data_IF_018820576498
#
_entry.id   IF_018820576498
#
_cell.length_a   1.000
_cell.length_b   1.000
_cell.length_c   1.000
_cell.angle_alpha   90.00
_cell.angle_beta   90.00
_cell.angle_gamma   90.00
#
_symmetry.space_group_name_H-M   'P 1'
#
loop_
_entity.id
_entity.type
_entity.pdbx_description
1 polymer ?
#
# COMPACT_ATOMS: atom_id res chain seq x y z
N UNK A 1 36.94 -49.94 -43.76
CA UNK A 1 36.46 -48.12 -44.46
C UNK A 1 34.88 -48.63 -44.00
N UNK A 2 34.29 -48.54 -42.60
CA UNK A 2 33.33 -48.53 -43.02
C UNK A 2 32.86 -46.84 -42.38
N UNK A 3 32.19 -46.27 -43.45
CA UNK A 3 31.38 -44.99 -43.48
C UNK A 3 30.46 -44.99 -42.35
N UNK A 4 29.89 -44.31 -41.66
CA UNK A 4 28.79 -44.23 -40.84
C UNK A 4 27.94 -43.67 -41.31
N UNK A 5 27.21 -43.44 -41.86
CA UNK A 5 25.84 -43.53 -43.06
C UNK A 5 24.53 -43.20 -42.03
N UNK A 6 24.89 -43.91 -40.44
CA UNK A 6 23.49 -43.60 -40.04
C UNK A 6 23.60 -42.11 -38.96
N UNK A 7 24.56 -41.73 -38.28
CA UNK A 7 25.32 -40.68 -37.72
C UNK A 7 25.14 -39.25 -37.96
N UNK A 8 25.61 -38.80 -39.78
CA UNK A 8 24.74 -37.49 -39.98
C UNK A 8 23.80 -37.22 -40.07
N UNK A 9 22.27 -37.81 -40.04
CA UNK A 9 20.96 -37.73 -40.11
C UNK A 9 20.36 -37.43 -38.29
N UNK A 10 21.13 -38.49 -37.72
CA UNK A 10 21.24 -38.22 -36.28
C UNK A 10 21.42 -37.39 -35.67
N UNK A 11 23.09 -36.65 -35.85
CA UNK A 11 23.23 -35.68 -35.29
C UNK A 11 22.46 -34.27 -35.41
N UNK A 12 21.96 -34.36 -37.14
CA UNK A 12 20.99 -32.93 -37.75
C UNK A 12 19.60 -32.47 -36.86
N UNK A 13 19.40 -33.89 -36.61
CA UNK A 13 18.00 -33.50 -35.99
C UNK A 13 18.08 -33.48 -34.44
N UNK A 14 19.38 -33.68 -33.50
CA UNK A 14 19.56 -33.41 -32.54
C UNK A 14 20.08 -32.04 -32.23
N UNK A 15 20.58 -31.73 -33.35
CA UNK A 15 21.12 -30.09 -33.58
C UNK A 15 19.61 -29.49 -33.65
N UNK A 16 18.70 -29.56 -34.80
CA UNK A 16 17.30 -29.19 -35.37
C UNK A 16 16.64 -29.08 -33.40
N UNK A 17 16.60 -30.24 -32.77
CA UNK A 17 15.76 -30.07 -32.11
C UNK A 17 15.81 -29.09 -30.72
N UNK A 18 17.87 -29.32 -30.48
CA UNK A 18 18.47 -27.92 -29.81
C UNK A 18 18.23 -26.79 -30.27
N UNK A 19 17.92 -26.42 -31.47
CA UNK A 19 17.99 -25.13 -32.25
C UNK A 19 16.55 -24.72 -31.89
N UNK A 20 15.21 -25.87 -31.99
CA UNK A 20 14.05 -25.48 -31.81
C UNK A 20 13.78 -24.98 -30.09
N UNK A 21 14.51 -26.00 -29.02
CA UNK A 21 14.42 -25.58 -27.62
C UNK A 21 14.92 -24.43 -27.23
N UNK A 22 16.05 -23.96 -27.64
CA UNK A 22 16.65 -22.89 -27.80
C UNK A 22 15.58 -21.90 -28.22
N UNK A 23 15.38 -21.59 -29.33
CA UNK A 23 14.34 -20.32 -29.89
C UNK A 23 12.75 -20.37 -28.95
N UNK A 24 12.35 -21.68 -28.61
CA UNK A 24 11.15 -21.97 -27.70
C UNK A 24 11.34 -21.77 -26.45
N UNK A 25 12.47 -21.13 -25.86
CA UNK A 25 13.35 -20.58 -24.07
C UNK A 25 13.06 -19.66 -24.68
N UNK A 26 13.75 -19.11 -25.41
CA UNK A 26 14.15 -16.93 -25.62
C UNK A 26 12.52 -16.71 -25.69
N UNK A 27 11.39 -17.33 -26.65
CA UNK A 27 9.86 -16.74 -26.73
C UNK A 27 9.54 -17.03 -25.31
N UNK A 28 9.68 -17.71 -24.61
CA UNK A 28 8.95 -18.32 -23.36
C UNK A 28 9.41 -17.26 -22.29
N UNK A 29 11.30 -16.46 -22.10
CA UNK A 29 11.62 -15.72 -21.58
C UNK A 29 11.21 -14.18 -22.09
N UNK A 30 10.85 -13.85 -22.62
CA UNK A 30 10.23 -12.93 -24.06
C UNK A 30 8.52 -12.24 -23.59
N UNK A 31 7.76 -13.31 -23.37
CA UNK A 31 6.57 -13.32 -22.91
C UNK A 31 5.87 -13.33 -21.44
N UNK A 32 6.94 -14.03 -21.07
CA UNK A 32 7.13 -13.78 -19.62
C UNK A 32 7.60 -12.45 -18.81
N UNK A 33 8.69 -11.89 -19.35
CA UNK A 33 9.17 -10.78 -19.49
C UNK A 33 8.09 -9.25 -19.67
N UNK A 34 7.04 -9.61 -20.66
CA UNK A 34 6.59 -8.43 -21.29
C UNK A 34 5.07 -9.24 -20.02
N UNK A 35 4.89 -10.08 -19.94
CA UNK A 35 3.53 -9.93 -18.95
C UNK A 35 3.76 -9.62 -17.45
N UNK A 36 4.62 -9.64 -17.07
CA UNK A 36 5.53 -9.07 -15.96
C UNK A 36 5.46 -7.46 -15.51
N UNK A 37 5.61 -6.63 -17.09
CA UNK A 37 5.76 -5.83 -17.25
C UNK A 37 4.22 -4.97 -17.15
N UNK A 38 3.08 -5.47 -17.74
CA UNK A 38 1.71 -5.14 -18.19
C UNK A 38 1.29 -5.47 -16.93
N UNK A 39 1.37 -6.74 -15.82
CA UNK A 39 1.04 -6.72 -14.74
C UNK A 39 1.44 -5.71 -14.17
N UNK A 40 2.87 -5.39 -13.98
CA UNK A 40 3.04 -4.37 -12.67
C UNK A 40 2.20 -2.72 -12.86
N UNK A 41 2.21 -2.74 -14.19
CA UNK A 41 1.58 -1.51 -14.76
C UNK A 41 0.13 -1.45 -14.41
N UNK A 42 -0.43 -2.63 -14.46
CA UNK A 42 -2.37 -3.11 -14.21
C UNK A 42 -1.99 -2.52 -12.69
N UNK A 43 -1.27 -3.02 -11.72
CA UNK A 43 -1.51 -3.51 -10.53
C UNK A 43 -0.98 -2.00 -9.90
N UNK A 44 0.23 -0.92 -10.34
CA UNK A 44 0.44 0.41 -10.31
C UNK A 44 -0.94 1.41 -10.76
N UNK A 45 -1.09 1.17 -11.10
CA UNK A 45 -2.97 1.79 -11.44
C UNK A 45 -3.53 2.41 -10.64
N UNK A 46 -4.22 0.57 -10.08
CA UNK A 46 -5.43 0.31 -9.28
C UNK A 46 -5.40 0.72 -8.03
N UNK A 47 -3.86 0.43 -7.73
CA UNK A 47 -3.33 0.62 -6.45
C UNK A 47 -3.36 2.41 -6.06
N UNK A 48 -2.79 3.03 -6.97
CA UNK A 48 -3.21 4.20 -7.00
C UNK A 48 -4.59 4.72 -7.09
N UNK A 49 -5.38 4.50 -7.75
CA UNK A 49 -6.83 4.54 -7.41
C UNK A 49 -7.17 4.67 -6.09
N UNK A 50 -6.90 3.05 -5.95
CA UNK A 50 -7.17 2.68 -4.10
C UNK A 50 -6.72 3.87 -3.23
N UNK A 51 -5.27 4.30 -3.17
CA UNK A 51 -4.66 4.90 -2.24
C UNK A 51 -5.20 6.39 -2.57
N UNK A 52 -5.79 6.60 -4.16
CA UNK A 52 -6.28 8.18 -4.30
C UNK A 52 -7.80 7.80 -3.17
N UNK A 53 -8.95 6.89 -3.33
CA UNK A 53 -10.39 6.99 -2.93
C UNK A 53 -10.06 6.86 -1.08
N UNK A 54 -8.51 6.25 -0.87
CA UNK A 54 -8.57 6.73 0.77
C UNK A 54 -8.39 7.64 0.91
N UNK A 55 -7.30 8.72 0.12
CA UNK A 55 -7.54 9.79 0.43
C UNK A 55 -8.24 10.87 0.39
N UNK A 56 -9.21 10.44 -0.50
CA UNK A 56 -10.62 11.31 -0.30
C UNK A 56 -11.57 10.77 0.66
N UNK A 57 -11.70 9.40 1.40
CA UNK A 57 -12.18 9.27 2.77
C UNK A 57 -11.36 9.53 3.54
N UNK A 58 -10.17 10.23 3.68
CA UNK A 58 -9.95 10.80 4.74
C UNK A 58 -10.02 12.46 4.76
N UNK A 59 -10.02 13.07 3.81
CA UNK A 59 -10.49 14.38 4.02
C UNK A 59 -11.89 14.57 4.04
N UNK A 60 -12.51 13.60 3.46
CA UNK A 60 -14.17 13.46 3.46
C UNK A 60 -14.40 13.49 5.54
N UNK A 61 -14.52 12.38 6.44
CA UNK A 61 -13.90 12.20 6.67
C UNK A 61 -13.51 13.05 8.01
N UNK A 62 -12.52 13.69 8.10
CA UNK A 62 -12.31 14.96 8.24
C UNK A 62 -13.41 15.85 8.95
N UNK A 63 -13.60 16.60 6.74
CA UNK A 63 -14.37 17.72 6.89
C UNK A 63 -15.60 17.67 7.97
N UNK A 64 -16.44 16.41 8.08
CA UNK A 64 -17.30 15.81 9.00
C UNK A 64 -17.11 15.96 10.60
N UNK A 65 -15.66 15.34 10.99
CA UNK A 65 -15.48 15.97 12.47
C UNK A 65 -15.52 17.00 12.84
N UNK A 66 -14.52 18.02 11.74
CA UNK A 66 -14.51 19.16 12.29
C UNK A 66 -16.04 19.89 12.31
N UNK A 67 -16.69 19.76 12.04
CA UNK A 67 -17.75 20.45 11.80
C UNK A 67 -18.71 19.77 13.22
N UNK A 68 -17.80 18.46 13.61
CA UNK A 68 -19.22 18.55 14.96
C UNK A 68 -18.18 19.19 16.06
N UNK A 69 -19.19 19.61 16.96
CA UNK A 69 -18.71 20.43 18.22
C UNK A 69 -18.67 19.40 19.66
N UNK A 70 -18.75 17.97 19.37
CA UNK A 70 -18.61 17.20 20.39
C UNK A 70 -17.07 17.57 20.88
N UNK A 71 -17.09 17.04 21.88
CA UNK A 71 -15.65 17.51 22.78
C UNK A 71 -15.27 15.96 23.57
N UNK A 72 -14.74 15.42 24.21
CA UNK A 72 -14.79 14.35 24.94
C UNK A 72 -14.66 14.79 26.58
N UNK A 73 -15.20 14.07 27.07
CA UNK A 73 -14.49 14.63 28.79
C UNK A 73 -13.28 14.22 29.17
N UNK A 74 -12.75 14.31 30.26
CA UNK A 74 -11.00 13.98 31.01
C UNK A 74 -11.29 12.31 30.76
N UNK A 75 -10.12 12.06 30.30
CA UNK A 75 -10.02 10.16 29.86
C UNK A 75 -11.29 9.88 29.31
N UNK A 76 -11.59 10.45 28.51
CA UNK A 76 -12.69 9.45 27.75
C UNK A 76 -12.36 9.86 25.65
N UNK A 77 -13.59 9.07 25.45
CA UNK A 77 -13.50 9.51 23.50
C UNK A 77 -14.61 9.67 23.13
N UNK A 78 -14.53 9.88 22.04
CA UNK A 78 -16.16 10.09 21.09
C UNK A 78 -15.50 9.70 19.44
N UNK A 79 -16.42 8.88 19.00
CA UNK A 79 -16.44 8.70 17.69
C UNK A 79 -17.39 9.97 16.76
N UNK A 80 -16.32 10.44 16.10
CA UNK A 80 -17.25 11.88 15.49
C UNK A 80 -17.59 11.50 14.73
N UNK A 81 -17.19 10.68 13.68
CA UNK A 81 -17.53 10.18 12.07
C UNK A 81 -16.87 8.61 12.00
N UNK A 82 -17.45 8.02 10.87
CA UNK A 82 -17.28 6.91 10.67
C UNK A 82 -17.89 6.85 9.07
N UNK A 83 -17.03 6.02 8.21
CA UNK A 83 -17.30 5.46 6.80
C UNK A 83 -16.74 4.56 6.30
N UNK A 84 -17.41 3.46 5.30
CA UNK A 84 -17.05 2.68 4.62
C UNK A 84 -15.89 3.37 3.43
N UNK A 85 -15.11 2.43 3.55
CA UNK A 85 -14.10 3.38 1.53
C UNK A 85 -14.50 2.91 0.52
N UNK A 86 -15.53 0.86 0.72
CA UNK A 86 -16.24 0.77 -0.52
C UNK A 86 -14.55 0.06 -1.18
N UNK A 87 -13.48 -0.32 -1.17
CA UNK A 87 -12.45 -0.67 -2.22
C UNK A 87 -12.34 -2.03 -2.93
N UNK A 88 -12.02 -2.47 -3.48
CA UNK A 88 -11.84 -2.97 -4.35
C UNK A 88 -11.66 -4.62 -3.65
N UNK A 89 -11.88 -5.77 -4.07
CA UNK A 89 -11.52 -6.57 -3.16
C UNK A 89 -10.34 -7.24 -3.73
N UNK A 90 -9.64 -7.28 -4.88
CA UNK A 90 -8.56 -7.23 -4.90
C UNK A 90 -7.67 -5.91 -6.23
N UNK A 91 -6.29 -6.03 -6.61
CA UNK A 91 -5.78 -5.45 -7.59
C UNK A 91 -4.89 -6.06 -8.47
N UNK A 92 -5.71 -6.04 -9.37
CA UNK A 92 -4.70 -7.20 -10.31
C UNK A 92 -5.17 -8.83 -10.04
N UNK A 93 -6.45 -8.89 -9.76
CA UNK A 93 -6.25 -10.26 -9.54
C UNK A 93 -6.05 -10.96 -8.12
N UNK A 94 -4.72 -9.95 -7.24
CA UNK A 94 -4.07 -9.52 -5.96
C UNK A 94 -4.64 -9.71 -4.88
N UNK A 95 -4.33 -10.12 -3.49
CA UNK A 95 -4.64 -9.55 -2.56
C UNK A 95 -3.53 -8.41 -2.20
N UNK A 96 -4.12 -7.43 -1.88
CA UNK A 96 -3.51 -5.88 -1.42
C UNK A 96 -3.48 -5.64 -0.10
N UNK A 97 -2.89 -4.61 0.70
CA UNK A 97 -3.33 -3.90 2.00
C UNK A 97 -2.94 -2.75 1.45
N UNK A 98 -3.98 -1.76 2.30
CA UNK A 98 -3.69 -0.48 2.39
C UNK A 98 -3.25 0.40 4.23
N UNK A 99 -2.54 0.93 4.14
CA UNK A 99 -1.85 1.15 5.37
C UNK A 99 -1.88 2.77 6.05
N UNK A 100 -1.98 3.72 6.54
CA UNK A 100 -2.30 5.34 7.01
C UNK A 100 -1.08 5.07 7.86
N UNK A 101 -0.38 6.05 7.27
CA UNK A 101 0.59 6.70 7.93
C UNK A 101 0.72 7.98 8.24
N UNK A 102 1.00 8.15 9.48
CA UNK A 102 1.13 9.62 10.12
C UNK A 102 2.57 10.04 9.69
N UNK A 103 2.38 11.80 9.91
CA UNK A 103 3.65 12.43 8.82
C UNK A 103 4.55 12.45 10.14
N UNK A 104 4.19 11.91 11.47
CA UNK A 104 5.46 11.67 12.19
C UNK A 104 6.43 9.86 12.35
N UNK A 105 5.68 8.73 11.29
CA UNK A 105 6.17 7.94 10.57
C UNK A 105 6.49 8.12 9.50
N UNK A 106 6.09 8.98 8.76
CA UNK A 106 6.89 9.31 7.33
C UNK A 106 8.02 9.98 7.98
N UNK A 107 8.30 10.93 8.63
CA UNK A 107 9.53 11.37 9.32
C UNK A 107 10.19 10.96 9.79
N UNK A 108 10.15 9.75 10.55
CA UNK A 108 10.98 8.71 10.86
C UNK A 108 11.98 7.46 9.60
N UNK A 109 10.83 7.74 8.78
CA UNK A 109 11.36 6.48 7.36
C UNK A 109 12.26 7.50 7.32
N UNK A 110 12.23 8.68 6.75
CA UNK A 110 12.66 9.38 6.08
C UNK A 110 14.40 9.40 6.64
N UNK A 111 14.22 9.49 7.75
CA UNK A 111 15.25 9.96 8.76
C UNK A 111 16.06 8.96 9.16
N UNK A 112 15.85 7.77 8.61
CA UNK A 112 17.02 6.82 8.11
C UNK A 112 17.51 6.69 6.96
N UNK A 113 17.36 7.39 5.93
CA UNK A 113 17.96 7.44 4.74
C UNK A 113 19.58 8.52 4.65
N UNK A 114 20.19 7.32 4.95
CA UNK A 114 21.40 7.98 4.55
C UNK A 114 22.31 8.23 3.26
N UNK A 115 22.45 9.41 2.59
CA UNK A 115 23.06 9.96 1.43
C UNK A 115 24.57 9.89 1.56
N UNK A 116 25.54 9.22 1.30
CA UNK A 116 27.14 9.39 0.96
C UNK A 116 27.14 9.51 2.94
N UNK A 117 26.85 8.99 3.66
CA UNK A 117 27.23 8.88 4.51
C UNK A 117 26.64 10.33 5.72
N UNK A 118 25.90 11.39 4.81
CA UNK A 118 25.39 12.59 5.34
C UNK A 118 23.76 11.75 5.58
N UNK A 119 23.47 12.51 7.23
CA UNK A 119 21.70 11.93 7.07
C UNK A 119 20.97 13.43 5.95
N UNK A 120 20.18 12.94 5.24
CA UNK A 120 19.50 14.03 4.68
C UNK A 120 18.31 14.63 5.80
N UNK A 121 18.53 15.32 6.18
CA UNK A 121 17.35 16.53 6.79
C UNK A 121 16.43 16.61 5.98
N UNK A 122 15.42 16.21 5.89
CA UNK A 122 14.23 16.50 4.66
C UNK A 122 13.46 17.56 5.59
N UNK A 123 13.38 19.26 4.80
CA UNK A 123 12.67 19.87 5.69
C UNK A 123 11.63 20.06 5.60
N UNK A 124 10.99 19.31 7.19
CA UNK A 124 9.62 18.99 7.56
C UNK A 124 8.93 20.11 7.60
N UNK A 125 8.36 20.87 6.65
CA UNK A 125 7.52 21.87 6.48
C UNK A 125 6.09 21.13 6.40
N UNK A 126 5.51 20.04 6.31
CA UNK A 126 4.40 20.28 6.12
C UNK A 126 4.18 18.62 6.99
N UNK A 127 3.09 18.47 7.36
CA UNK A 127 2.77 17.36 8.31
C UNK A 127 1.54 16.55 7.98
N UNK A 128 2.35 16.10 6.66
CA UNK A 128 1.83 15.36 5.14
C UNK A 128 1.87 14.01 5.77
N UNK A 129 0.60 13.36 5.99
CA UNK A 129 0.44 11.92 6.37
C UNK A 129 0.18 11.29 4.92
N UNK A 130 0.42 9.92 4.76
CA UNK A 130 0.50 9.11 3.52
C UNK A 130 -0.24 7.57 3.79
N UNK A 131 -0.54 7.90 2.14
CA UNK A 131 -1.27 6.11 2.13
C UNK A 131 -0.53 5.20 1.64
N UNK A 132 -0.08 3.97 2.25
CA UNK A 132 0.74 2.95 1.35
C UNK A 132 -0.26 2.05 1.25
N UNK A 133 -0.17 1.55 -0.48
CA UNK A 133 -0.86 0.53 -0.51
C UNK A 133 -0.19 -0.25 -1.34
N UNK A 134 -0.13 -1.72 -0.82
CA UNK A 134 0.96 -2.94 -1.69
C UNK A 134 -0.26 -4.12 -1.65
N UNK A 135 0.51 -4.85 -2.91
CA UNK A 135 0.01 -6.15 -3.35
C UNK A 135 0.75 -7.33 -2.30
N UNK A 136 0.24 -7.99 -1.84
CA UNK A 136 0.95 -9.21 -0.69
C UNK A 136 1.60 -10.17 -1.61
N UNK A 137 1.56 -10.39 -2.66
CA UNK A 137 1.59 -11.34 -3.60
C UNK A 137 2.65 -11.27 -4.81
N UNK A 138 3.32 -11.33 -5.12
CA UNK A 138 4.55 -11.48 -6.46
C UNK A 138 3.59 -10.89 -7.76
N UNK A 139 4.06 -10.12 -8.69
CA UNK A 139 5.09 -9.13 -8.22
C UNK A 139 4.53 -8.32 -7.25
N UNK A 140 5.42 -7.70 -5.94
CA UNK A 140 5.09 -6.70 -4.92
C UNK A 140 4.93 -5.44 -5.47
N UNK A 141 4.20 -4.61 -5.22
CA UNK A 141 4.16 -3.31 -5.98
C UNK A 141 3.39 -2.49 -4.99
N UNK A 142 4.32 -1.66 -4.69
CA UNK A 142 4.18 -0.36 -3.82
C UNK A 142 3.86 0.75 -4.11
N UNK A 143 2.51 1.43 -3.87
CA UNK A 143 2.45 2.68 -4.17
C UNK A 143 2.00 3.63 -2.79
N UNK A 144 2.48 4.63 -3.00
CA UNK A 144 2.66 6.07 -2.18
C UNK A 144 1.91 7.12 -2.57
N UNK A 145 0.94 7.23 -1.54
CA UNK A 145 0.03 8.82 -2.22
C UNK A 145 -0.15 9.97 -1.09
N UNK A 146 0.52 10.82 -1.52
CA UNK A 146 0.03 11.80 -0.17
C UNK A 146 -1.15 12.30 0.36
N UNK A 147 -1.75 12.17 1.69
CA UNK A 147 -2.40 13.33 2.14
C UNK A 147 -2.48 14.51 2.25
N UNK A 148 -3.55 15.41 1.91
CA UNK A 148 -2.89 17.22 2.41
C UNK A 148 -3.15 17.07 3.86
N UNK A 149 -1.99 18.17 4.40
CA UNK A 149 -1.93 18.54 5.17
C UNK A 149 -3.17 18.47 6.14
N UNK A 150 -3.53 17.85 7.28
CA UNK A 150 -4.51 17.68 8.27
C UNK A 150 -4.45 17.94 9.63
N UNK A 151 -4.87 18.43 10.57
CA UNK A 151 -4.60 18.46 12.12
C UNK A 151 -5.23 17.42 12.72
N UNK A 152 -5.02 16.04 11.92
CA UNK A 152 -5.04 14.72 12.61
C UNK A 152 -4.28 13.66 12.93
N UNK A 153 -4.09 12.82 13.40
CA UNK A 153 -2.89 11.73 13.21
C UNK A 153 -3.84 10.60 12.35
N UNK A 154 -2.84 9.87 11.49
CA UNK A 154 -3.25 9.04 10.84
C UNK A 154 -2.45 7.35 10.94
N UNK A 155 -3.61 6.59 11.25
CA UNK A 155 -3.44 5.44 12.00
C UNK A 155 -3.92 4.19 11.07
N UNK A 156 -3.28 2.84 11.38
CA UNK A 156 -4.27 1.64 11.07
C UNK A 156 -4.05 1.06 9.82
N UNK A 157 -4.41 -0.12 9.39
CA UNK A 157 -4.19 -0.44 8.16
C UNK A 157 -5.51 -1.87 7.92
N UNK A 158 -5.70 -1.59 6.39
CA UNK A 158 -6.68 -3.30 6.13
C UNK A 158 -5.76 -4.29 5.55
N UNK A 159 -6.02 -5.61 5.74
CA UNK A 159 -5.78 -6.42 5.33
C UNK A 159 -6.68 -6.93 4.27
N UNK A 160 -8.00 -7.06 4.66
CA UNK A 160 -9.27 -7.04 4.18
C UNK A 160 -9.87 -5.73 3.47
N UNK A 161 -10.07 -5.68 1.91
CA UNK A 161 -10.65 -4.43 1.45
C UNK A 161 -12.02 -4.60 1.85
N UNK A 162 -12.73 -5.42 1.83
CA UNK A 162 -14.19 -5.61 1.92
C UNK A 162 -15.01 -4.66 3.47
N UNK A 163 -14.20 -4.80 4.06
CA UNK A 163 -14.59 -4.54 5.55
C UNK A 163 -13.85 -3.38 5.39
N UNK A 164 -12.95 -2.76 4.95
CA UNK A 164 -12.50 -1.87 5.19
C UNK A 164 -13.40 -0.40 5.41
N UNK A 165 -12.92 0.14 7.29
CA UNK A 165 -13.72 1.15 7.42
C UNK A 165 -12.87 2.44 8.13
N UNK A 166 -13.36 3.70 7.82
CA UNK A 166 -12.48 4.78 8.30
C UNK A 166 -13.23 5.20 9.28
N UNK A 167 -12.47 5.98 10.56
CA UNK A 167 -13.19 6.19 11.79
C UNK A 167 -12.64 7.27 12.51
N UNK A 168 -13.01 8.29 12.84
CA UNK A 168 -12.52 9.35 13.59
C UNK A 168 -12.83 9.57 14.95
N UNK A 169 -11.70 9.28 15.57
CA UNK A 169 -12.04 9.76 17.10
C UNK A 169 -11.54 11.06 17.44
N UNK A 170 -12.10 11.59 18.06
CA UNK A 170 -11.60 12.72 19.79
C UNK A 170 -11.65 11.94 21.00
N UNK A 171 -10.40 12.19 21.63
CA UNK A 171 -10.06 11.64 22.65
C UNK A 171 -9.36 12.65 23.34
N UNK A 172 -9.25 12.71 24.82
CA UNK A 172 -9.01 13.57 25.66
C UNK A 172 -8.07 12.88 26.77
N UNK A 173 -6.81 12.69 26.38
CA UNK A 173 -6.03 11.88 27.73
C UNK A 173 -5.79 13.16 28.81
N UNK A 174 -6.22 12.69 29.84
CA UNK A 174 -5.64 13.95 30.76
C UNK A 174 -5.25 15.01 30.62
N UNK A 175 -6.58 15.45 29.93
CA UNK A 175 -7.04 17.37 29.55
C UNK A 175 -6.84 17.90 28.23
N UNK A 176 -5.77 17.10 27.65
CA UNK A 176 -5.63 17.48 26.13
C UNK A 176 -6.02 16.63 25.17
N UNK A 177 -6.93 17.21 24.16
CA UNK A 177 -7.64 17.05 23.17
C UNK A 177 -6.99 16.61 22.28
N UNK A 178 -7.07 15.56 21.50
CA UNK A 178 -6.04 14.91 20.42
C UNK A 178 -7.36 14.05 19.35
N UNK A 179 -7.03 14.09 18.08
CA UNK A 179 -7.69 14.05 16.87
C UNK A 179 -7.03 12.46 15.83
N UNK A 180 -8.05 11.81 16.03
CA UNK A 180 -6.91 10.20 15.15
C UNK A 180 -7.77 10.46 13.85
N UNK A 181 -7.79 9.93 12.86
CA UNK A 181 -8.53 8.75 11.84
C UNK A 181 -7.77 7.87 11.96
N UNK A 182 -7.94 6.22 11.80
CA UNK A 182 -7.77 5.62 12.00
C UNK A 182 -8.61 4.37 10.78
N UNK A 183 -8.13 3.67 9.74
CA UNK A 183 -8.38 2.66 8.91
C UNK A 183 -8.50 1.43 9.63
N UNK A 184 -9.49 0.37 9.43
CA UNK A 184 -9.60 -0.82 9.82
C UNK A 184 -9.30 -1.42 10.84
N UNK A 185 -8.50 -2.33 11.13
CA UNK A 185 -7.66 -2.68 12.81
C UNK A 185 -6.66 -2.06 13.20
N UNK A 186 -6.39 -1.20 14.22
CA UNK A 186 -5.36 -0.58 14.65
C UNK A 186 -5.27 -0.78 16.54
N UNK A 187 -4.33 -1.05 16.90
CA UNK A 187 -3.83 -1.03 18.58
C UNK A 187 -4.74 -0.01 19.18
N UNK A 188 -4.82 1.30 18.62
CA UNK A 188 -5.45 2.26 18.89
C UNK A 188 -6.74 1.89 19.44
N UNK A 189 -7.48 1.76 18.63
CA UNK A 189 -9.28 1.26 18.34
C UNK A 189 -9.14 0.95 19.89
N UNK A 190 -8.11 -0.52 20.66
CA UNK A 190 -8.38 -0.79 21.83
C UNK A 190 -8.25 -0.17 22.52
N UNK A 191 -6.85 1.03 22.70
CA UNK A 191 -6.73 1.92 23.85
C UNK A 191 -8.01 2.90 23.73
N UNK A 192 -8.56 3.79 23.22
CA UNK A 192 -9.33 4.42 22.52
C UNK A 192 -10.54 4.03 23.03
N UNK A 193 -11.21 2.87 22.65
CA UNK A 193 -12.30 2.19 23.41
C UNK A 193 -12.28 1.68 24.66
N UNK A 194 -11.14 1.60 25.47
CA UNK A 194 -10.89 1.06 27.16
C UNK A 194 -11.07 2.74 27.96
N UNK A 195 -11.43 3.98 26.88
CA UNK A 195 -11.12 5.01 27.27
C UNK A 195 -13.12 5.63 27.45
N UNK A 196 -13.81 4.40 26.77
CA UNK A 196 -15.43 5.22 26.50
C UNK A 196 -16.14 4.87 27.96
#
# INVERSE_FOLDING_TARGET
MTNPKGVAPLVSYVLAVLVAAVVISGVAVLVSNFYTLIIEDEIRRELTQVSAQASSKVTEIYSIAKASRSSPGNQSSVLLAESDLNLPDRVALREYKVTLLSASQVASMLSNVTLNGENVSTDSGAQVGRIVAETTQDPIVTVEYDVPSIDADLQGRTLDPRNATMRYYRYNPNGTVTDVIVLGESSLIGQIASMG
#
